data_IF_995346937638
#
_entry.id   IF_995346937638
#
_cell.length_a   1.000
_cell.length_b   1.000
_cell.length_c   1.000
_cell.angle_alpha   90.00
_cell.angle_beta   90.00
_cell.angle_gamma   90.00
#
_symmetry.space_group_name_H-M   'P 1'
#
loop_
_entity.id
_entity.type
_entity.pdbx_description
1 polymer ?
#
# COMPACT_ATOMS: atom_id res chain seq x y z
N UNK A 1 -20.22 -2.09 5.50
CA UNK A 1 -20.59 -1.42 4.99
C UNK A 1 -19.81 -0.80 3.61
N UNK A 2 -19.88 -1.29 2.44
CA UNK A 2 -18.68 -0.73 1.41
C UNK A 2 -19.53 -0.78 0.11
N UNK A 3 -20.15 0.45 -0.68
CA UNK A 3 -21.04 0.43 -1.45
C UNK A 3 -21.63 1.97 -1.77
N UNK A 4 -20.85 3.00 -1.64
CA UNK A 4 -21.57 4.44 -1.40
C UNK A 4 -20.92 4.66 -2.38
N UNK A 5 -19.51 4.09 -2.07
CA UNK A 5 -18.24 5.32 -3.27
C UNK A 5 -18.46 5.07 -4.68
N UNK A 6 -18.12 4.00 -5.01
CA UNK A 6 -18.45 3.44 -6.76
C UNK A 6 -19.65 4.28 -7.57
N UNK A 7 -21.14 4.48 -6.84
CA UNK A 7 -21.51 5.04 -7.81
C UNK A 7 -21.79 6.40 -7.90
N UNK A 8 -20.91 7.33 -7.03
CA UNK A 8 -20.62 8.44 -6.61
C UNK A 8 -19.85 9.05 -7.99
N UNK A 9 -18.70 8.32 -7.95
CA UNK A 9 -17.35 9.07 -9.11
C UNK A 9 -17.94 8.53 -10.35
N UNK A 10 -18.32 7.38 -10.77
CA UNK A 10 -19.07 6.87 -11.70
C UNK A 10 -20.48 7.95 -12.10
N UNK A 11 -21.09 8.39 -11.40
CA UNK A 11 -22.07 9.62 -11.91
C UNK A 11 -21.41 11.03 -11.84
N UNK A 12 -20.60 11.19 -11.23
CA UNK A 12 -19.81 13.01 -11.68
C UNK A 12 -18.57 12.54 -12.87
N UNK A 13 -18.27 11.33 -13.46
CA UNK A 13 -17.35 11.60 -14.43
C UNK A 13 -18.77 11.45 -16.01
N UNK A 14 -19.83 10.63 -15.39
CA UNK A 14 -20.84 10.95 -16.53
C UNK A 14 -21.56 12.24 -16.63
N UNK A 15 -21.67 13.06 -15.59
CA UNK A 15 -22.14 14.36 -15.36
C UNK A 15 -21.23 15.33 -16.18
N UNK A 16 -20.00 15.12 -15.84
CA UNK A 16 -18.70 15.69 -16.56
C UNK A 16 -19.00 15.55 -18.22
N UNK A 17 -18.66 14.68 -18.69
CA UNK A 17 -18.67 14.29 -20.07
C UNK A 17 -20.48 14.87 -20.50
N UNK A 18 -21.05 14.19 -19.87
CA UNK A 18 -22.23 14.72 -20.60
C UNK A 18 -22.38 16.23 -20.50
N UNK A 19 -21.93 17.23 -19.42
CA UNK A 19 -21.99 18.50 -19.36
C UNK A 19 -20.80 19.30 -20.66
N UNK A 20 -19.61 18.42 -20.92
CA UNK A 20 -18.95 18.80 -22.40
C UNK A 20 -19.47 18.36 -23.55
N UNK A 21 -20.11 17.36 -23.77
CA UNK A 21 -20.78 16.93 -24.87
C UNK A 21 -22.08 18.36 -25.17
N UNK A 22 -22.65 18.75 -23.96
CA UNK A 22 -23.70 19.74 -24.38
C UNK A 22 -23.05 21.15 -24.72
N UNK A 23 -22.10 21.33 -23.91
CA UNK A 23 -21.30 22.25 -24.75
C UNK A 23 -21.08 22.31 -25.79
N UNK A 24 -20.09 20.68 -26.02
CA UNK A 24 -19.41 20.85 -27.78
C UNK A 24 -20.98 21.09 -28.64
N UNK A 25 -21.94 20.84 -28.67
CA UNK A 25 -23.42 20.41 -29.15
C UNK A 25 -23.68 21.78 -29.18
N UNK A 26 -24.21 22.52 -28.49
CA UNK A 26 -24.25 24.04 -28.16
C UNK A 26 -23.74 24.78 -29.04
N UNK A 27 -22.33 25.05 -29.09
CA UNK A 27 -20.85 25.73 -29.42
C UNK A 27 -21.38 25.16 -31.53
N UNK A 28 -21.27 23.76 -32.11
CA UNK A 28 -22.19 23.50 -32.98
C UNK A 28 -23.11 23.66 -33.35
N UNK A 29 -23.94 24.12 -32.64
CA UNK A 29 -25.44 24.38 -33.28
C UNK A 29 -25.37 25.80 -33.74
N UNK A 30 -24.68 26.59 -32.67
CA UNK A 30 -24.40 28.29 -32.61
C UNK A 30 -23.72 28.35 -33.94
N UNK A 31 -22.76 27.58 -34.29
CA UNK A 31 -21.46 27.97 -35.81
C UNK A 31 -22.40 27.25 -36.85
N UNK A 32 -23.47 26.79 -36.63
CA UNK A 32 -24.13 26.24 -38.16
C UNK A 32 -25.16 27.13 -38.29
N UNK A 33 -26.10 27.45 -37.02
CA UNK A 33 -27.01 28.60 -37.13
C UNK A 33 -26.48 30.02 -37.94
N UNK A 34 -25.11 30.10 -37.70
CA UNK A 34 -24.38 31.14 -37.82
C UNK A 34 -24.16 31.17 -39.79
N UNK A 35 -23.71 29.91 -40.00
CA UNK A 35 -23.18 29.68 -41.59
C UNK A 35 -24.47 29.67 -42.12
N UNK A 36 -25.86 28.96 -41.56
CA UNK A 36 -27.19 28.43 -42.69
C UNK A 36 -27.92 29.20 -42.71
N UNK A 37 -28.42 30.10 -41.29
CA UNK A 37 -29.45 30.95 -41.27
C UNK A 37 -29.02 32.53 -41.60
N UNK A 38 -27.58 33.06 -41.74
CA UNK A 38 -27.33 34.37 -41.90
C UNK A 38 -27.59 35.08 -40.76
N UNK A 39 -28.15 34.28 -39.66
CA UNK A 39 -28.49 34.74 -38.20
C UNK A 39 -28.23 36.26 -38.51
N UNK A 40 -28.87 37.76 -38.17
CA UNK A 40 -28.92 38.94 -37.41
C UNK A 40 -27.99 38.82 -36.44
N UNK A 41 -27.40 40.37 -36.76
CA UNK A 41 -26.31 40.71 -35.30
C UNK A 41 -27.37 40.53 -34.19
N UNK A 42 -27.87 40.21 -33.85
CA UNK A 42 -28.53 39.80 -32.34
C UNK A 42 -26.94 39.54 -31.47
N UNK A 43 -26.41 40.60 -31.00
CA UNK A 43 -24.59 39.78 -30.28
C UNK A 43 -25.20 39.82 -29.02
N UNK A 44 -26.47 40.44 -28.41
CA UNK A 44 -26.70 39.96 -27.19
C UNK A 44 -27.24 38.32 -26.98
N UNK A 45 -28.28 37.92 -27.34
CA UNK A 45 -28.33 36.64 -27.62
C UNK A 45 -27.37 35.13 -27.62
N UNK A 46 -26.42 35.88 -28.93
CA UNK A 46 -25.38 35.18 -29.49
C UNK A 46 -24.44 35.05 -28.20
N UNK A 47 -24.40 35.88 -27.75
CA UNK A 47 -22.84 36.58 -26.86
C UNK A 47 -23.23 35.29 -25.18
N UNK A 48 -24.74 35.22 -24.83
CA UNK A 48 -25.37 34.36 -23.64
C UNK A 48 -25.28 33.72 -24.17
N UNK A 49 -25.77 32.70 -25.30
CA UNK A 49 -25.51 31.37 -25.47
C UNK A 49 -23.94 30.49 -25.74
N UNK A 50 -23.40 31.61 -26.31
CA UNK A 50 -21.68 31.35 -25.96
C UNK A 50 -21.39 31.02 -24.36
N UNK A 51 -21.72 32.47 -23.73
CA UNK A 51 -21.32 32.53 -22.42
C UNK A 51 -21.15 30.76 -21.30
N UNK A 52 -23.14 30.47 -21.89
CA UNK A 52 -23.16 29.13 -21.11
C UNK A 52 -22.56 28.34 -21.94
N UNK A 53 -22.12 27.82 -23.20
CA UNK A 53 -21.65 27.31 -23.97
C UNK A 53 -20.34 26.77 -23.13
N UNK A 54 -19.45 28.07 -23.11
CA UNK A 54 -18.39 28.49 -22.29
C UNK A 54 -18.13 27.68 -21.19
N UNK A 55 -19.26 28.37 -19.97
CA UNK A 55 -19.20 27.56 -18.75
C UNK A 55 -19.34 26.05 -18.76
N UNK A 56 -20.84 25.56 -19.26
CA UNK A 56 -20.70 24.27 -19.35
C UNK A 56 -19.46 23.39 -19.65
N UNK A 57 -18.32 23.72 -20.50
CA UNK A 57 -17.07 23.40 -20.84
C UNK A 57 -16.33 23.30 -19.68
N UNK A 58 -16.46 24.51 -19.19
CA UNK A 58 -15.82 24.52 -17.78
C UNK A 58 -16.21 24.16 -16.61
N UNK A 59 -16.97 23.57 -16.83
CA UNK A 59 -17.54 22.67 -15.47
C UNK A 59 -17.61 21.52 -16.05
N UNK A 60 -17.43 20.92 -17.11
CA UNK A 60 -17.50 19.82 -17.33
C UNK A 60 -15.92 19.32 -17.24
N UNK A 61 -15.24 20.44 -17.61
CA UNK A 61 -13.62 19.94 -17.22
C UNK A 61 -13.39 19.86 -15.65
N UNK A 62 -13.38 20.65 -15.18
CA UNK A 62 -13.48 21.17 -14.12
C UNK A 62 -13.47 19.61 -13.10
N UNK A 63 -15.71 19.26 -13.26
CA UNK A 63 -15.75 17.82 -12.47
C UNK A 63 -14.49 16.91 -12.85
N UNK A 64 -14.29 16.44 -14.46
CA UNK A 64 -13.73 15.32 -14.84
C UNK A 64 -12.37 15.80 -13.97
N UNK A 65 -11.52 17.08 -13.90
CA UNK A 65 -10.20 17.07 -13.10
C UNK A 65 -10.24 16.86 -11.80
N UNK A 66 -11.86 17.26 -10.81
CA UNK A 66 -12.12 16.43 -9.91
C UNK A 66 -12.12 15.58 -9.39
N UNK A 67 -12.27 14.53 -10.27
CA UNK A 67 -12.54 13.04 -10.41
C UNK A 67 -11.71 12.39 -10.33
N UNK A 68 -10.78 12.94 -11.47
CA UNK A 68 -9.25 12.00 -11.40
C UNK A 68 -8.50 12.61 -10.49
N UNK A 69 -8.66 13.73 -10.02
CA UNK A 69 -8.00 13.78 -8.43
C UNK A 69 -8.03 12.92 -7.21
N UNK A 70 -9.59 12.43 -7.17
CA UNK A 70 -10.58 11.76 -5.96
C UNK A 70 -10.06 10.19 -6.51
N UNK A 71 -9.45 10.04 -7.73
CA UNK A 71 -9.17 8.64 -7.55
C UNK A 71 -7.86 8.84 -7.92
N UNK A 72 -6.95 9.47 -8.14
CA UNK A 72 -5.65 9.63 -7.74
C UNK A 72 -5.41 9.45 -6.37
N UNK A 73 -5.75 10.40 -5.52
CA UNK A 73 -5.64 10.71 -3.84
C UNK A 73 -6.29 8.97 -3.61
N UNK A 74 -7.10 8.56 -3.95
CA UNK A 74 -7.65 7.24 -3.19
C UNK A 74 -6.59 6.12 -3.61
N UNK A 75 -5.96 5.89 -4.76
CA UNK A 75 -4.56 4.87 -5.02
C UNK A 75 -4.12 5.23 -3.78
N UNK A 76 -3.55 6.42 -3.79
CA UNK A 76 -2.16 6.78 -2.92
C UNK A 76 -2.57 6.76 -1.26
N UNK A 77 -4.10 6.71 -0.85
CA UNK A 77 -4.58 6.19 0.19
C UNK A 77 -4.24 4.46 -0.04
N UNK A 78 -4.83 4.00 -0.59
CA UNK A 78 -4.93 2.57 -1.07
C UNK A 78 -3.30 1.53 -0.99
N UNK A 79 -2.03 2.89 -1.43
CA UNK A 79 -0.71 2.25 -1.41
C UNK A 79 0.05 2.47 0.26
N UNK A 80 -0.54 3.92 0.73
CA UNK A 80 -0.02 4.08 2.10
C UNK A 80 -1.03 2.99 3.06
N UNK A 81 -2.10 2.49 2.76
CA UNK A 81 -3.04 1.58 3.50
C UNK A 81 -1.92 -0.17 3.43
N UNK A 82 -1.53 -0.30 2.03
CA UNK A 82 -0.88 -1.75 1.78
C UNK A 82 0.61 -1.23 2.61
N UNK A 83 1.43 -0.61 2.06
CA UNK A 83 2.82 -0.10 3.07
C UNK A 83 2.83 -0.21 4.28
N UNK A 84 2.00 0.28 5.22
CA UNK A 84 1.71 0.41 6.71
C UNK A 84 1.51 -1.23 7.04
N UNK A 85 0.39 -1.98 6.11
CA UNK A 85 -0.02 -3.34 6.43
C UNK A 85 1.26 -3.96 6.30
N UNK A 86 2.37 -3.97 5.62
CA UNK A 86 3.50 -4.65 5.34
C UNK A 86 4.53 -4.40 6.33
N UNK A 87 4.54 -3.21 6.78
CA UNK A 87 5.56 -3.05 7.82
C UNK A 87 4.91 -3.33 9.06
N UNK A 88 3.90 -3.49 9.19
CA UNK A 88 3.33 -4.03 10.71
C UNK A 88 3.61 -5.40 10.43
N UNK A 89 3.13 -6.22 9.39
CA UNK A 89 3.72 -7.41 9.64
C UNK A 89 4.58 -8.11 9.27
N UNK A 90 5.92 -7.25 9.24
CA UNK A 90 7.70 -7.16 9.47
C UNK A 90 7.48 -7.40 10.79
N UNK A 91 6.72 -6.09 11.50
CA UNK A 91 7.00 -5.96 13.37
C UNK A 91 6.47 -7.17 13.76
N UNK A 92 5.17 -7.89 13.28
CA UNK A 92 4.53 -9.06 13.99
C UNK A 92 5.27 -10.47 13.59
N UNK A 93 6.12 -10.93 12.57
CA UNK A 93 7.39 -11.86 12.69
C UNK A 93 7.74 -12.32 13.65
N UNK A 94 7.41 -13.49 14.39
CA UNK A 94 7.78 -13.62 15.44
C UNK A 94 9.42 -14.13 14.92
N UNK A 95 10.74 -13.64 15.62
CA UNK A 95 11.80 -14.02 15.40
C UNK A 95 12.59 -15.01 15.46
N UNK A 96 12.57 -15.37 13.65
CA UNK A 96 12.85 -17.04 13.16
C UNK A 96 13.54 -17.25 14.38
N UNK A 97 13.13 -18.58 14.99
CA UNK A 97 13.71 -19.09 16.22
C UNK A 97 15.35 -19.36 15.72
N UNK A 98 16.34 -19.23 16.77
CA UNK A 98 17.51 -19.27 16.32
C UNK A 98 17.60 -20.97 15.56
N UNK A 99 18.17 -21.16 14.85
CA UNK A 99 18.21 -22.55 14.77
C UNK A 99 18.75 -23.70 15.46
N UNK A 100 18.68 -25.04 15.55
CA UNK A 100 18.62 -25.44 17.05
C UNK A 100 20.22 -25.54 17.48
N UNK A 101 20.82 -24.89 18.19
CA UNK A 101 22.36 -24.97 18.74
C UNK A 101 22.17 -26.31 18.34
N UNK A 102 23.66 -26.50 17.64
CA UNK A 102 24.06 -27.88 17.29
C UNK A 102 24.40 -28.62 18.31
N UNK A 103 23.79 -28.59 19.31
CA UNK A 103 24.55 -29.46 21.03
C UNK A 103 25.03 -30.68 20.72
N UNK A 104 26.50 -30.98 20.62
CA UNK A 104 26.99 -32.26 20.54
C UNK A 104 27.00 -32.83 21.87
N UNK A 105 25.91 -34.10 21.79
CA UNK A 105 25.85 -34.98 23.19
C UNK A 105 26.50 -35.77 23.35
N UNK A 106 27.48 -36.38 24.29
CA UNK A 106 28.70 -37.31 24.46
C UNK A 106 28.45 -37.68 26.40
N UNK A 107 29.59 -38.42 26.46
CA UNK A 107 29.63 -38.80 27.42
C UNK A 107 31.30 -38.90 28.11
N UNK A 108 31.49 -38.49 29.40
CA UNK A 108 33.10 -38.37 29.42
C UNK A 108 32.90 -39.55 31.24
N UNK A 109 33.53 -40.34 30.91
CA UNK A 109 33.65 -41.38 31.97
C UNK A 109 32.22 -41.93 31.87
N UNK A 110 31.33 -41.93 32.90
CA UNK A 110 30.23 -41.88 33.06
C UNK A 110 29.52 -40.45 33.52
N UNK A 111 29.63 -39.60 33.06
CA UNK A 111 29.01 -38.19 33.26
C UNK A 111 28.35 -37.81 31.64
N UNK A 112 26.68 -37.95 31.83
CA UNK A 112 26.67 -36.94 30.51
C UNK A 112 27.10 -35.59 30.34
N UNK A 113 27.55 -35.11 28.95
CA UNK A 113 27.80 -33.51 28.33
C UNK A 113 27.07 -33.11 27.47
N UNK A 114 27.05 -31.79 27.25
CA UNK A 114 26.36 -31.21 26.26
C UNK A 114 27.41 -30.07 25.80
N UNK A 115 28.16 -30.51 24.77
CA UNK A 115 28.79 -29.57 24.08
C UNK A 115 27.60 -28.08 23.40
N UNK A 116 28.29 -27.13 24.11
CA UNK A 116 27.67 -25.98 22.93
C UNK A 116 28.40 -25.67 21.77
N UNK A 117 27.87 -24.63 20.62
CA UNK A 117 28.61 -23.82 19.40
C UNK A 117 29.96 -23.03 19.95
N UNK A 118 29.66 -22.77 20.85
CA UNK A 118 30.71 -22.20 21.46
C UNK A 118 32.17 -22.69 21.74
N UNK A 119 32.13 -23.94 21.92
CA UNK A 119 33.19 -24.98 22.79
C UNK A 119 32.74 -25.39 24.43
N UNK A 120 31.98 -24.60 24.61
CA UNK A 120 31.80 -24.86 26.43
C UNK A 120 30.87 -26.03 26.50
N UNK A 121 30.87 -26.64 27.25
CA UNK A 121 30.70 -28.18 28.09
C UNK A 121 29.86 -28.30 29.29
N UNK A 122 28.66 -28.65 29.11
CA UNK A 122 27.91 -28.46 30.33
C UNK A 122 28.12 -29.82 30.77
N UNK A 123 28.70 -30.45 32.04
CA UNK A 123 28.43 -31.48 32.70
C UNK A 123 27.65 -31.62 33.95
N UNK A 124 26.88 -33.05 33.68
CA UNK A 124 26.09 -32.98 34.79
C UNK A 124 27.06 -33.73 35.88
N UNK A 125 27.13 -33.06 37.26
CA UNK A 125 27.76 -33.35 38.47
C UNK A 125 27.18 -33.68 39.82
N UNK A 126 27.64 -34.62 40.57
CA UNK A 126 26.89 -35.19 41.74
C UNK A 126 26.14 -33.43 42.82
N UNK A 127 26.89 -32.57 42.19
CA UNK A 127 26.66 -31.36 42.83
C UNK A 127 25.50 -30.40 41.75
N UNK A 128 25.39 -30.82 40.52
CA UNK A 128 24.30 -30.45 39.91
C UNK A 128 24.89 -29.93 38.41
N UNK A 129 24.31 -29.40 37.88
CA UNK A 129 24.73 -29.71 36.02
C UNK A 129 26.63 -28.07 35.84
N UNK A 130 27.20 -28.19 35.67
CA UNK A 130 28.70 -27.32 35.79
C UNK A 130 29.08 -26.78 34.28
N UNK A 131 28.93 -25.67 34.00
CA UNK A 131 29.73 -25.16 32.44
C UNK A 131 31.45 -25.55 32.98
N UNK A 132 31.89 -25.87 31.63
CA UNK A 132 33.08 -25.49 31.65
C UNK A 132 33.65 -24.99 30.27
N UNK A 133 34.36 -24.15 30.20
CA UNK A 133 35.41 -23.32 29.28
C UNK A 133 35.29 -24.30 28.04
N UNK A 134 35.67 -25.58 27.86
CA UNK A 134 36.23 -26.47 27.08
C UNK A 134 35.77 -28.27 27.36
N UNK A 135 35.97 -29.01 26.73
CA UNK A 135 35.97 -30.54 26.83
C UNK A 135 37.16 -30.82 27.65
N UNK A 136 38.70 -30.33 26.83
CA UNK A 136 39.24 -30.56 27.61
C UNK A 136 39.45 -30.70 29.21
N UNK A 137 38.55 -29.14 29.71
CA UNK A 137 39.00 -28.94 30.92
C UNK A 137 37.88 -29.73 31.36
N UNK A 138 36.19 -29.99 31.18
CA UNK A 138 35.40 -31.14 31.55
C UNK A 138 36.12 -32.64 31.43
N UNK A 139 36.84 -33.54 30.75
CA UNK A 139 38.18 -34.44 30.95
C UNK A 139 38.99 -34.05 32.10
N UNK A 140 39.53 -33.23 32.11
CA UNK A 140 40.84 -33.00 33.60
C UNK A 140 40.07 -32.54 34.72
N UNK A 141 38.56 -32.47 34.85
CA UNK A 141 38.02 -32.29 36.17
C UNK A 141 37.13 -33.68 36.69
N UNK A 142 36.66 -34.51 35.74
CA UNK A 142 36.20 -36.17 35.45
C UNK A 142 37.32 -36.88 36.01
N UNK A 143 38.38 -36.74 35.25
CA UNK A 143 39.38 -37.68 35.39
C UNK A 143 40.67 -37.33 36.62
N UNK A 144 40.22 -36.27 37.15
CA UNK A 144 40.90 -36.21 38.33
C UNK A 144 40.26 -36.41 39.54
#
# INVERSE_FOLDING_TARGET
MRAKGSATTTRLRRAGVFAGAFGWAALIALAVSRLTLGAPRDDGALAVALVIAVALLMTGATLLILDALRAGFGALDSFFAAALARSAQRRDEPARPPPPARSRRGVIGDRPFIEHDDGSVIVDTLLGPRLFPSLADAQDFVGS
#
